data_IF_870679858892
#
_entry.id   IF_870679858892
#
_cell.length_a   1.000
_cell.length_b   1.000
_cell.length_c   1.000
_cell.angle_alpha   90.00
_cell.angle_beta   90.00
_cell.angle_gamma   90.00
#
_symmetry.space_group_name_H-M   'P 1'
#
loop_
_entity.id
_entity.type
_entity.pdbx_description
1 polymer ?
#
# COMPACT_ATOMS: atom_id res chain seq x y z
N UNK A 1 -16.50 -11.72 -26.16
CA UNK A 1 -16.69 -11.73 -24.62
C UNK A 1 -16.30 -10.47 -24.51
N UNK A 2 -16.53 -10.24 -23.02
CA UNK A 2 -16.57 -8.39 -22.77
C UNK A 2 -14.69 -8.29 -22.76
N UNK A 3 -14.37 -7.03 -23.04
CA UNK A 3 -13.57 -6.28 -24.15
C UNK A 3 -12.96 -5.05 -22.97
N UNK A 4 -11.67 -5.01 -22.63
CA UNK A 4 -11.08 -3.89 -21.97
C UNK A 4 -9.75 -3.34 -22.91
N UNK A 5 -9.75 -1.84 -23.02
CA UNK A 5 -8.72 -1.13 -23.79
C UNK A 5 -7.56 -0.80 -22.88
N UNK A 6 -6.60 -1.52 -23.06
CA UNK A 6 -4.71 -1.09 -22.38
C UNK A 6 -4.31 -0.04 -23.30
N UNK A 7 -3.63 0.80 -23.06
CA UNK A 7 -3.85 1.79 -24.19
C UNK A 7 -4.01 1.61 -25.76
N UNK A 8 -2.77 1.39 -26.31
CA UNK A 8 -3.27 0.94 -27.52
C UNK A 8 -3.44 -0.71 -28.20
N UNK A 9 -3.98 -1.70 -26.69
CA UNK A 9 -4.25 -2.62 -26.85
C UNK A 9 -5.65 -2.83 -26.39
N UNK A 10 -6.68 -3.88 -27.10
CA UNK A 10 -7.37 -4.25 -27.03
C UNK A 10 -7.72 -5.81 -26.38
N UNK A 11 -7.94 -6.15 -24.91
CA UNK A 11 -7.52 -7.50 -24.43
C UNK A 11 -9.23 -8.02 -24.58
N UNK A 12 -9.27 -9.11 -24.42
CA UNK A 12 -10.99 -10.28 -23.83
C UNK A 12 -10.18 -10.88 -22.70
N UNK A 13 -11.87 -9.96 -21.85
CA UNK A 13 -11.80 -10.76 -20.42
C UNK A 13 -11.93 -12.16 -20.67
N UNK A 14 -11.27 -13.35 -20.15
CA UNK A 14 -11.54 -14.22 -20.12
C UNK A 14 -11.94 -14.92 -18.85
N UNK A 15 -11.87 -14.74 -17.76
CA UNK A 15 -12.80 -15.36 -16.82
C UNK A 15 -12.19 -13.94 -15.70
N UNK A 16 -12.88 -14.04 -14.86
CA UNK A 16 -12.58 -13.39 -13.12
C UNK A 16 -12.83 -14.08 -12.17
N UNK A 17 -12.25 -14.17 -10.87
CA UNK A 17 -12.37 -14.74 -9.80
C UNK A 17 -12.21 -14.35 -9.07
N UNK A 18 -13.34 -14.71 -7.43
CA UNK A 18 -13.37 -13.75 -6.57
C UNK A 18 -12.33 -15.19 -5.13
N UNK A 19 -11.75 -14.43 -4.85
CA UNK A 19 -10.97 -14.87 -3.25
C UNK A 19 -11.37 -13.74 -2.42
N UNK A 20 -11.81 -15.23 -1.51
CA UNK A 20 -12.80 -14.75 -0.17
C UNK A 20 -11.42 -14.96 0.76
N UNK A 21 -10.48 -14.33 1.01
CA UNK A 21 -9.38 -14.07 1.83
C UNK A 21 -9.27 -13.22 3.06
N UNK A 22 -9.14 -13.45 4.37
CA UNK A 22 -9.07 -12.75 5.46
C UNK A 22 -7.68 -13.14 6.09
N UNK A 23 -6.89 -12.12 6.05
CA UNK A 23 -5.75 -12.86 6.34
C UNK A 23 -6.12 -13.13 8.25
N UNK A 24 -6.48 -12.77 9.19
CA UNK A 24 -7.65 -12.82 10.68
C UNK A 24 -6.08 -12.73 11.62
N UNK A 25 -5.15 -12.06 10.84
CA UNK A 25 -3.79 -11.99 11.94
C UNK A 25 -3.38 -10.66 12.34
N UNK A 26 -2.55 -10.76 13.59
CA UNK A 26 -2.37 -9.43 14.51
C UNK A 26 -0.85 -8.66 14.04
N UNK A 27 -0.32 -9.96 13.05
CA UNK A 27 1.24 -9.99 12.63
C UNK A 27 1.09 -10.36 11.16
N UNK A 28 1.88 -10.01 10.43
CA UNK A 28 2.12 -10.52 8.95
C UNK A 28 3.17 -10.06 8.35
N UNK A 29 4.37 -10.67 7.79
CA UNK A 29 5.57 -10.28 6.38
C UNK A 29 4.22 -10.03 4.98
N UNK A 30 4.54 -9.26 4.65
CA UNK A 30 3.83 -8.84 3.62
C UNK A 30 4.38 -8.68 2.28
N UNK A 31 4.13 -8.79 1.20
CA UNK A 31 4.84 -8.20 0.10
C UNK A 31 4.09 -7.20 -0.55
N UNK A 32 4.32 -6.26 -1.84
CA UNK A 32 3.85 -5.65 -2.16
C UNK A 32 3.76 -6.17 -3.79
N UNK A 33 2.19 -6.39 -4.19
CA UNK A 33 1.81 -6.50 -5.11
C UNK A 33 2.09 -5.35 -5.52
N UNK A 34 1.44 -4.25 -5.95
CA UNK A 34 1.65 -2.79 -6.14
C UNK A 34 2.18 -1.95 -5.50
N UNK A 35 3.09 -0.72 -5.82
CA UNK A 35 4.58 0.05 -4.75
C UNK A 35 3.42 0.96 -4.09
N UNK A 36 3.80 0.87 -2.75
CA UNK A 36 3.48 2.03 -1.63
C UNK A 36 3.80 3.56 -2.12
N UNK A 37 3.20 4.20 -2.07
CA UNK A 37 3.45 6.04 -2.15
C UNK A 37 2.97 6.48 -0.82
N UNK A 38 3.54 7.45 -0.27
CA UNK A 38 3.12 8.31 0.76
C UNK A 38 3.88 9.68 0.45
N UNK A 39 3.30 10.51 0.55
CA UNK A 39 3.55 11.91 0.10
C UNK A 39 3.12 13.32 1.27
N UNK A 40 4.09 14.03 0.92
CA UNK A 40 3.63 15.77 1.88
C UNK A 40 3.02 16.75 0.57
N UNK A 41 2.24 17.47 0.72
CA UNK A 41 2.07 18.49 -0.08
C UNK A 41 2.27 19.96 0.48
N UNK A 42 2.95 20.47 0.17
CA UNK A 42 3.61 22.07 0.07
C UNK A 42 2.64 23.05 0.29
N UNK A 43 2.76 23.87 1.07
CA UNK A 43 1.64 25.31 0.22
C UNK A 43 2.04 25.28 -0.80
N UNK A 44 2.87 25.66 -1.72
CA UNK A 44 3.21 25.53 -3.13
C UNK A 44 2.05 24.73 -4.04
N UNK A 45 1.53 23.71 -3.56
CA UNK A 45 0.54 22.61 -3.62
C UNK A 45 1.52 21.21 -4.48
N UNK A 46 2.73 21.66 -4.26
CA UNK A 46 4.16 20.31 -4.82
C UNK A 46 3.83 19.47 -3.78
N UNK A 47 4.02 18.22 -4.17
CA UNK A 47 4.02 17.13 -3.85
C UNK A 47 5.05 16.64 -3.89
N UNK A 48 6.07 16.25 -2.44
CA UNK A 48 6.75 15.90 -1.85
C UNK A 48 6.92 14.20 -1.28
N UNK A 49 7.63 13.52 -2.43
CA UNK A 49 6.80 11.91 -2.08
C UNK A 49 8.18 11.39 -0.80
N UNK A 50 7.93 10.72 -0.25
CA UNK A 50 9.21 10.51 0.96
C UNK A 50 9.36 8.90 0.59
N UNK A 51 11.04 8.90 1.08
CA UNK A 51 11.61 7.92 0.67
C UNK A 51 11.86 6.91 1.77
N UNK A 52 11.63 5.36 1.88
CA UNK A 52 11.78 4.53 2.87
C UNK A 52 12.83 4.66 4.26
N UNK A 53 13.93 5.32 3.64
CA UNK A 53 15.27 6.00 4.32
C UNK A 53 15.00 6.97 5.61
N UNK A 54 13.58 7.55 4.86
CA UNK A 54 12.98 8.72 5.77
C UNK A 54 12.34 8.03 6.81
N UNK A 55 12.32 7.90 8.49
CA UNK A 55 11.53 7.64 9.62
C UNK A 55 9.86 7.97 8.70
N UNK A 56 9.77 9.35 8.65
CA UNK A 56 8.49 9.65 8.32
C UNK A 56 7.78 9.34 6.93
N UNK A 57 8.40 8.38 6.26
CA UNK A 57 7.52 7.05 5.69
C UNK A 57 6.67 6.34 6.24
N UNK A 58 7.03 5.26 7.28
CA UNK A 58 6.43 4.80 8.27
C UNK A 58 5.15 5.42 8.92
N UNK A 59 5.39 6.35 9.44
CA UNK A 59 4.69 7.21 9.80
C UNK A 59 3.76 7.64 9.23
N UNK A 60 3.89 7.96 8.18
CA UNK A 60 3.20 8.50 7.13
C UNK A 60 1.79 7.46 6.14
N UNK A 61 2.41 6.05 6.49
CA UNK A 61 1.59 4.95 5.95
C UNK A 61 0.61 4.68 7.23
N UNK A 62 1.57 4.14 8.76
CA UNK A 62 0.64 4.16 9.63
C UNK A 62 -0.38 5.39 9.61
N UNK A 63 -0.38 6.73 9.51
CA UNK A 63 -1.41 7.57 9.74
C UNK A 63 -2.45 7.70 8.15
N UNK A 64 -2.05 7.15 7.52
CA UNK A 64 -2.68 7.61 5.94
C UNK A 64 -4.07 5.90 6.73
N UNK A 65 -3.32 4.94 6.70
CA UNK A 65 -4.00 3.33 7.31
C UNK A 65 -5.21 4.00 8.42
N UNK A 66 -4.95 4.49 9.49
CA UNK A 66 -5.80 5.10 10.80
C UNK A 66 -6.86 5.90 9.91
N UNK A 67 -6.57 6.79 8.93
CA UNK A 67 -7.59 8.04 8.56
C UNK A 67 -8.46 7.05 7.69
N UNK A 68 -7.85 6.30 6.75
CA UNK A 68 -8.80 5.42 5.97
C UNK A 68 -9.36 4.50 6.62
N UNK A 69 -9.30 3.75 8.18
CA UNK A 69 -10.16 3.29 8.80
C UNK A 69 -11.03 4.09 9.51
N UNK A 70 -10.98 5.32 9.87
CA UNK A 70 -11.76 6.05 10.37
C UNK A 70 -12.85 6.69 9.42
N UNK A 71 -12.24 6.87 8.37
CA UNK A 71 -13.21 7.62 6.95
C UNK A 71 -14.73 6.31 6.53
N UNK A 72 -14.18 4.88 6.56
CA UNK A 72 -14.69 3.93 6.00
C UNK A 72 -15.78 3.48 6.94
N UNK A 73 -15.36 3.19 8.51
CA UNK A 73 -15.84 2.81 9.42
C UNK A 73 -16.68 3.98 10.53
N UNK A 74 -16.37 5.34 10.60
CA UNK A 74 -16.74 6.18 11.07
C UNK A 74 -16.97 5.99 12.90
N UNK A 75 -15.74 5.47 12.98
CA UNK A 75 -15.31 4.82 14.31
C UNK A 75 -13.66 5.04 14.66
N UNK A 76 -13.34 5.37 15.65
CA UNK A 76 -11.53 5.64 16.59
C UNK A 76 -11.51 4.16 15.42
N UNK A 77 -10.00 4.25 15.02
CA UNK A 77 -9.36 3.19 14.40
C UNK A 77 -8.22 2.63 15.61
N UNK A 78 -8.08 1.28 15.74
CA UNK A 78 -7.20 0.37 16.43
C UNK A 78 -5.94 1.25 16.95
N UNK A 79 -4.87 1.42 17.61
CA UNK A 79 -4.20 2.39 18.16
C UNK A 79 -2.42 1.46 17.77
N UNK A 80 -3.11 0.52 18.16
CA UNK A 80 -1.42 -0.75 17.97
C UNK A 80 -1.02 -0.73 16.57
N UNK A 81 -1.27 -0.17 15.97
CA UNK A 81 -0.72 -0.92 14.45
C UNK A 81 0.74 -0.30 14.31
N UNK A 82 1.37 -0.94 13.42
CA UNK A 82 3.03 -0.76 13.42
C UNK A 82 3.19 -1.31 11.60
N UNK A 83 3.97 -0.74 10.93
CA UNK A 83 4.45 -0.47 9.55
C UNK A 83 5.93 -0.62 9.62
N UNK A 84 6.75 -2.07 9.50
CA UNK A 84 8.09 -1.81 9.75
C UNK A 84 8.92 -2.44 8.31
N UNK A 85 9.83 -2.04 7.65
CA UNK A 85 10.95 -2.60 6.43
C UNK A 85 10.87 -4.02 7.06
N UNK A 86 10.90 -4.89 6.24
CA UNK A 86 11.74 -6.42 6.18
C UNK A 86 12.99 -6.49 5.45
N UNK A 87 13.14 -5.51 4.70
CA UNK A 87 14.73 -5.01 4.52
C UNK A 87 15.57 -4.00 4.50
N UNK A 88 16.58 -3.63 4.80
CA UNK A 88 17.28 -2.14 5.33
C UNK A 88 16.32 -1.35 4.00
N UNK A 89 16.26 -0.04 4.56
CA UNK A 89 15.85 0.90 3.97
C UNK A 89 16.78 1.35 2.37
N UNK A 90 17.48 1.16 3.01
CA UNK A 90 18.78 1.84 1.41
C UNK A 90 18.90 0.37 0.27
N UNK A 91 18.13 -0.65 0.77
CA UNK A 91 18.05 -1.83 -0.27
C UNK A 91 16.54 -1.60 -0.81
N UNK A 92 15.44 -1.26 -0.05
CA UNK A 92 14.21 -0.68 -0.80
C UNK A 92 14.66 0.49 -1.60
N UNK A 93 15.23 1.86 -1.68
CA UNK A 93 15.46 2.58 -2.28
C UNK A 93 15.98 1.80 -3.41
N UNK A 94 16.85 1.66 -3.61
CA UNK A 94 18.06 0.35 -4.50
C UNK A 94 17.09 -0.14 -5.42
N UNK A 95 16.43 -0.97 -4.56
CA UNK A 95 16.30 -2.23 -5.63
C UNK A 95 14.68 -1.99 -5.52
N UNK A 96 13.63 -1.70 -5.10
CA UNK A 96 12.14 -1.69 -5.09
C UNK A 96 11.66 0.38 -5.49
N UNK A 97 12.44 0.89 -5.75
CA UNK A 97 12.19 2.30 -5.76
C UNK A 97 11.41 2.06 -7.73
N UNK A 98 10.21 2.74 -8.00
CA UNK A 98 9.53 2.83 -8.77
C UNK A 98 8.72 4.71 -9.18
N UNK A 99 9.33 4.70 -10.21
CA UNK A 99 9.06 6.26 -10.85
C UNK A 99 7.42 5.87 -12.12
N UNK A 100 6.52 5.96 -11.57
CA UNK A 100 5.53 5.92 -12.49
C UNK A 100 4.95 7.40 -13.01
N UNK A 101 3.62 7.26 -13.80
CA UNK A 101 2.86 8.94 -14.02
C UNK A 101 1.65 8.39 -14.22
N UNK A 102 0.63 9.20 -13.34
CA UNK A 102 -0.68 8.83 -13.53
C UNK A 102 -1.10 10.47 -14.36
N UNK A 103 -1.86 10.15 -15.50
CA UNK A 103 -1.72 11.05 -16.53
C UNK A 103 -0.59 11.74 -16.86
N UNK A 104 -0.16 13.02 -16.22
CA UNK A 104 1.16 14.28 -16.19
C UNK A 104 1.55 14.11 -15.54
N UNK A 105 1.48 13.80 -13.95
CA UNK A 105 1.95 13.45 -12.99
C UNK A 105 2.89 12.38 -12.36
N UNK A 106 4.15 12.89 -12.02
CA UNK A 106 5.19 11.87 -11.42
C UNK A 106 4.39 11.17 -10.34
N UNK A 107 5.07 9.94 -10.02
CA UNK A 107 4.55 9.45 -8.76
C UNK A 107 6.23 8.54 -8.91
N UNK A 108 6.57 8.88 -7.06
CA UNK A 108 7.65 8.07 -6.65
C UNK A 108 7.01 7.17 -5.82
N UNK A 109 7.36 5.48 -5.66
CA UNK A 109 6.45 4.41 -5.29
C UNK A 109 7.70 3.82 -4.75
N UNK A 110 7.40 2.66 -3.79
CA UNK A 110 8.25 1.55 -2.86
C UNK A 110 7.53 0.64 -2.77
N UNK A 111 7.97 -0.68 -3.96
CA UNK A 111 7.75 -1.96 -3.84
C UNK A 111 7.81 -2.63 -2.49
N UNK A 112 8.49 -4.02 -2.59
CA UNK A 112 9.60 -4.79 -1.57
C UNK A 112 8.69 -5.55 -0.63
N UNK A 113 8.92 -5.66 0.76
CA UNK A 113 8.45 -6.60 1.67
C UNK A 113 8.46 -5.47 2.99
N UNK A 114 7.36 -5.72 3.93
CA UNK A 114 7.50 -4.80 5.10
C UNK A 114 6.68 -6.00 6.15
N UNK A 115 6.87 -5.67 7.41
CA UNK A 115 5.76 -6.29 8.24
C UNK A 115 4.99 -5.26 8.95
N UNK A 116 3.38 -6.05 9.03
CA UNK A 116 2.28 -5.09 9.93
C UNK A 116 2.30 -6.52 11.09
N UNK A 117 2.13 -4.63 12.62
CA UNK A 117 1.78 -5.41 13.73
C UNK A 117 0.62 -4.81 14.28
N UNK A 118 -0.81 -5.43 14.88
CA UNK A 118 -2.15 -4.70 15.59
C UNK A 118 -3.00 -5.43 14.92
N UNK A 119 -4.01 -4.60 15.09
CA UNK A 119 -5.55 -5.05 15.32
C UNK A 119 -5.91 -5.56 13.95
N UNK A 120 -6.13 -6.89 14.09
CA UNK A 120 -6.33 -8.36 12.93
C UNK A 120 -7.75 -7.84 12.36
N UNK A 121 -8.36 -6.67 12.43
CA UNK A 121 -9.93 -6.26 11.59
C UNK A 121 -9.07 -4.77 10.38
N UNK A 122 -7.81 -4.30 11.59
CA UNK A 122 -7.20 -3.06 11.16
C UNK A 122 -6.42 -4.10 9.49
N UNK A 123 -5.42 -4.75 9.63
CA UNK A 123 -5.29 -5.82 9.05
C UNK A 123 -6.13 -6.19 7.69
N UNK A 124 -6.96 -6.61 8.01
CA UNK A 124 -8.05 -7.12 6.94
C UNK A 124 -8.47 -6.67 5.93
N UNK A 125 -9.05 -4.79 6.38
CA UNK A 125 -9.63 -3.84 5.78
C UNK A 125 -8.30 -3.42 4.64
N UNK A 126 -6.97 -3.53 5.66
CA UNK A 126 -6.15 -2.62 4.72
C UNK A 126 -5.70 -3.76 3.41
N UNK A 127 -5.69 -4.92 3.69
CA UNK A 127 -5.51 -5.71 2.46
C UNK A 127 -5.98 -5.48 1.66
N UNK A 128 -7.66 -4.96 1.73
CA UNK A 128 -8.98 -5.10 0.60
C UNK A 128 -9.10 -3.30 0.17
N UNK A 129 -8.02 -2.31 1.34
CA UNK A 129 -8.15 -1.34 0.74
C UNK A 129 -6.76 -0.75 0.23
N UNK A 130 -6.05 -1.47 0.32
CA UNK A 130 -4.34 -1.40 0.28
C UNK A 130 -3.47 -0.07 1.35
N UNK A 131 -2.20 -0.06 1.28
CA UNK A 131 -1.62 0.69 2.35
C UNK A 131 -1.24 1.99 1.52
N UNK A 132 -0.60 2.90 2.29
CA UNK A 132 -0.96 4.23 1.68
C UNK A 132 -1.71 5.20 0.57
N UNK A 133 -1.11 6.05 -0.11
CA UNK A 133 -2.04 7.12 -1.31
C UNK A 133 -1.98 5.91 -2.09
N UNK A 134 -3.45 6.75 -3.12
CA UNK A 134 -3.60 6.70 -4.71
C UNK A 134 -4.07 5.33 -5.08
N UNK A 135 -4.25 4.37 -3.87
CA UNK A 135 -5.14 3.24 -4.37
C UNK A 135 -5.70 2.64 -5.55
N UNK A 136 -6.98 3.62 -5.04
CA UNK A 136 -8.21 4.00 -6.52
C UNK A 136 -6.76 3.93 -7.52
N UNK A 137 -5.89 4.29 -7.70
CA UNK A 137 -4.83 4.08 -9.12
C UNK A 137 -4.19 3.06 -9.48
N UNK A 138 -4.45 2.24 -8.69
CA UNK A 138 -3.48 0.36 -8.34
C UNK A 138 -2.41 0.44 -7.93
N UNK A 139 -2.49 1.67 -6.70
CA UNK A 139 -1.32 1.82 -5.57
C UNK A 139 -1.74 0.91 -4.53
N UNK A 140 -0.34 0.58 -3.74
CA UNK A 140 -0.05 -0.10 -2.32
C UNK A 140 -1.11 -1.23 -2.04
N UNK A 141 -1.13 -2.40 -3.22
CA UNK A 141 -1.59 -3.80 -2.99
C UNK A 141 -0.96 -4.69 -2.91
N UNK A 142 -0.74 -5.52 -1.57
CA UNK A 142 -0.23 -6.52 -0.93
C UNK A 142 -0.27 -8.01 -1.20
N UNK A 143 -0.07 -9.04 -0.68
CA UNK A 143 -0.37 -10.25 -0.17
C UNK A 143 0.45 -10.61 1.13
N UNK A 144 -0.27 -11.09 1.53
CA UNK A 144 0.69 -11.98 2.90
C UNK A 144 1.31 -13.15 2.58
N UNK A 145 2.94 -13.17 2.82
CA UNK A 145 3.78 -14.04 2.55
C UNK A 145 3.96 -14.96 4.09
N UNK A 146 4.18 -14.54 4.99
CA UNK A 146 4.46 -15.41 6.37
C UNK A 146 3.54 -14.79 7.37
N UNK A 147 3.43 -15.63 8.60
CA UNK A 147 2.90 -14.96 9.72
C UNK A 147 4.27 -15.00 10.57
N UNK A 148 4.95 -14.37 10.86
CA UNK A 148 6.13 -14.33 11.93
C UNK A 148 5.27 -14.58 13.24
N UNK A 149 6.74 -15.60 13.70
CA UNK A 149 6.14 -15.88 15.15
C UNK A 149 6.36 -14.63 16.23
N UNK A 150 5.98 -14.64 17.12
CA UNK A 150 5.41 -13.20 17.77
C UNK A 150 6.23 -13.31 18.75
#
# INVERSE_FOLDING_TARGET
GKQINLFENTLEILDSRIEDYSPNTCCAKISMLSPITVFETERSGYRRFIAPDESLFYTAVVNNALRKWQSYFNTPAPTDFSFEPALPPAELIQNHRIVSRFKRSPIVSYGGSYVLRGNGKLINFLYDAGLGSKNSQGLGMFNIESFPDL
#
